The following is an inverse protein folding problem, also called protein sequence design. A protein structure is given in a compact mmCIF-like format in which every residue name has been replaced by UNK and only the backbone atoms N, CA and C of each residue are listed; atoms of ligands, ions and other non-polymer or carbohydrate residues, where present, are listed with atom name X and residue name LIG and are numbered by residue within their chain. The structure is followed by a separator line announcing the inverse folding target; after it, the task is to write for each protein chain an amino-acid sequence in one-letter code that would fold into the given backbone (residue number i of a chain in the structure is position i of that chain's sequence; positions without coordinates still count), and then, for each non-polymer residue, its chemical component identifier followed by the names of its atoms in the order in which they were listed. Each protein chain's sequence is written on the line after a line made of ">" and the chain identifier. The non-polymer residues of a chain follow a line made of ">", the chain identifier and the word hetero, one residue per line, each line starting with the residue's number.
data_IF_113083551618
#
_entry.id   IF_113083551618
#
_cell.length_a   1.000
_cell.length_b   1.000
_cell.length_c   1.000
_cell.angle_alpha   90.00
_cell.angle_beta   90.00
_cell.angle_gamma   90.00
#
_symmetry.space_group_name_H-M   'P 1'
#
loop_
_entity.id
_entity.type
_entity.pdbx_description
1 polymer ?
#
# COMPACT_ATOMS: atom_id res chain seq x y z
N UNK A 1 16.71 -5.06 -31.14
CA UNK A 1 15.57 -5.51 -32.47
C UNK A 1 15.39 -7.06 -31.98
N UNK A 2 14.20 -7.55 -31.34
CA UNK A 2 14.23 -8.84 -31.81
C UNK A 2 12.70 -8.76 -31.56
N UNK A 3 11.48 -8.80 -32.54
CA UNK A 3 10.50 -9.07 -33.04
C UNK A 3 10.51 -10.52 -32.60
N UNK A 4 9.26 -11.29 -31.85
CA UNK A 4 8.23 -12.28 -31.75
C UNK A 4 7.35 -12.07 -32.36
N UNK A 5 6.94 -12.91 -33.47
CA UNK A 5 5.70 -12.95 -34.04
C UNK A 5 4.80 -13.98 -33.52
N UNK A 6 3.48 -13.97 -32.82
CA UNK A 6 2.67 -14.69 -32.55
C UNK A 6 2.28 -15.55 -34.16
N UNK A 7 2.34 -16.86 -34.06
CA UNK A 7 1.30 -17.48 -34.80
C UNK A 7 -0.39 -17.43 -34.39
N UNK A 8 -1.27 -17.31 -35.52
CA UNK A 8 -2.78 -17.15 -35.81
C UNK A 8 -2.84 -18.85 -36.02
N UNK A 9 -3.65 -19.09 -34.87
CA UNK A 9 -4.54 -20.56 -35.29
C UNK A 9 -5.68 -20.40 -35.70
N UNK A 10 -5.77 -20.95 -36.91
CA UNK A 10 -6.75 -21.37 -37.44
C UNK A 10 -7.91 -21.80 -37.18
N UNK A 11 -9.60 -21.66 -36.89
CA UNK A 11 -10.38 -22.48 -36.52
C UNK A 11 -10.93 -23.29 -37.29
N UNK A 12 -11.28 -24.63 -37.41
CA UNK A 12 -11.57 -25.64 -37.82
C UNK A 12 -13.26 -25.89 -37.67
N UNK A 13 -13.95 -25.37 -38.37
CA UNK A 13 -15.38 -26.00 -38.11
C UNK A 13 -16.08 -27.70 -38.37
N UNK A 14 -15.98 -28.52 -37.27
CA UNK A 14 -16.47 -29.29 -37.56
C UNK A 14 -18.22 -29.19 -37.56
N UNK A 15 -18.06 -30.01 -38.80
CA UNK A 15 -20.02 -29.95 -38.97
C UNK A 15 -20.44 -31.78 -38.16
N UNK A 16 -20.97 -31.38 -37.13
CA UNK A 16 -21.55 -32.74 -36.83
C UNK A 16 -23.10 -32.98 -36.69
N UNK A 17 -23.37 -33.96 -37.42
CA UNK A 17 -24.76 -34.47 -37.46
C UNK A 17 -25.69 -34.95 -36.62
N UNK A 18 -26.75 -34.31 -36.47
CA UNK A 18 -27.68 -34.89 -35.55
C UNK A 18 -28.45 -35.72 -36.41
N UNK A 19 -27.90 -37.30 -35.48
CA UNK A 19 -29.51 -38.26 -35.41
C UNK A 19 -30.34 -38.29 -34.73
N UNK A 20 -31.26 -38.16 -35.11
CA UNK A 20 -32.61 -38.54 -34.51
C UNK A 20 -32.76 -39.54 -34.61
N UNK A 21 -33.44 -40.58 -33.06
CA UNK A 21 -33.54 -41.65 -33.19
C UNK A 21 -34.82 -41.71 -32.15
N UNK A 22 -35.79 -42.25 -31.85
CA UNK A 22 -36.93 -42.74 -31.97
C UNK A 22 -37.60 -42.38 -29.63
N UNK A 23 -38.19 -41.78 -29.75
CA UNK A 23 -39.05 -42.01 -28.32
C UNK A 23 -39.36 -42.89 -27.42
N UNK A 24 -39.12 -42.67 -25.93
CA UNK A 24 -39.04 -43.44 -25.07
C UNK A 24 -39.85 -42.43 -24.32
N UNK A 25 -40.83 -42.59 -23.66
CA UNK A 25 -41.66 -41.35 -22.71
C UNK A 25 -41.12 -42.16 -21.32
N UNK A 26 -40.11 -41.45 -20.58
CA UNK A 26 -39.74 -41.41 -19.39
C UNK A 26 -40.26 -40.22 -18.88
N UNK A 27 -41.32 -39.82 -18.04
CA UNK A 27 -41.55 -38.89 -17.30
C UNK A 27 -40.61 -39.01 -16.12
N UNK A 28 -39.79 -37.67 -15.86
CA UNK A 28 -39.02 -37.83 -14.10
C UNK A 28 -39.84 -37.30 -13.63
N UNK A 29 -40.05 -37.77 -12.42
CA UNK A 29 -40.33 -37.41 -10.90
C UNK A 29 -39.67 -36.05 -10.16
N UNK A 30 -39.98 -34.77 -10.85
CA UNK A 30 -39.41 -33.83 -10.76
C UNK A 30 -39.55 -33.19 -9.84
N UNK A 31 -40.18 -34.03 -8.62
CA UNK A 31 -40.96 -33.08 -7.50
C UNK A 31 -40.25 -32.97 -5.78
N UNK A 32 -39.28 -34.39 -6.20
CA UNK A 32 -38.17 -34.27 -4.46
C UNK A 32 -37.05 -33.64 -4.68
N UNK A 33 -36.08 -33.77 -5.55
CA UNK A 33 -34.93 -33.10 -5.81
C UNK A 33 -35.10 -31.29 -5.68
N UNK A 34 -35.78 -30.77 -5.87
CA UNK A 34 -36.23 -29.28 -5.91
C UNK A 34 -36.08 -28.59 -4.61
N UNK A 35 -36.68 -29.00 -3.59
CA UNK A 35 -36.99 -29.20 -2.36
C UNK A 35 -35.69 -29.19 -1.27
N UNK A 36 -34.81 -29.79 -1.43
CA UNK A 36 -33.71 -30.00 -0.59
C UNK A 36 -32.19 -29.19 -1.56
N UNK A 37 -32.38 -28.52 -2.74
CA UNK A 37 -31.72 -27.77 -3.36
C UNK A 37 -32.10 -26.30 -2.69
N UNK A 38 -33.23 -25.91 -2.81
CA UNK A 38 -33.90 -24.88 -2.05
C UNK A 38 -33.16 -24.49 -0.27
N UNK A 39 -33.25 -25.50 0.12
CA UNK A 39 -32.72 -25.46 1.71
C UNK A 39 -31.08 -25.15 1.66
N UNK A 40 -30.74 -25.84 0.69
CA UNK A 40 -29.05 -25.71 1.33
C UNK A 40 -28.47 -24.21 0.59
N UNK A 41 -29.24 -24.19 -0.45
CA UNK A 41 -28.91 -21.79 -1.48
C UNK A 41 -29.43 -21.70 0.25
N UNK A 42 -30.39 -21.44 1.12
CA UNK A 42 -30.71 -20.22 1.67
C UNK A 42 -29.83 -20.75 2.78
N UNK A 43 -29.28 -21.49 3.02
CA UNK A 43 -28.59 -21.47 4.41
C UNK A 43 -27.12 -21.26 4.19
N UNK A 44 -26.76 -21.37 2.85
CA UNK A 44 -25.04 -20.30 2.25
C UNK A 44 -25.34 -19.15 2.29
N UNK A 45 -27.05 -18.65 1.90
CA UNK A 45 -26.80 -16.88 2.02
C UNK A 45 -26.70 -16.76 3.24
N UNK A 46 -27.57 -16.94 4.33
CA UNK A 46 -27.87 -16.79 5.58
C UNK A 46 -26.14 -16.94 6.52
N UNK A 47 -25.52 -17.45 6.14
CA UNK A 47 -24.19 -17.88 6.44
C UNK A 47 -23.36 -16.54 5.98
N UNK A 48 -23.43 -16.50 4.25
CA UNK A 48 -22.94 -14.96 3.91
C UNK A 48 -23.21 -13.94 4.14
N UNK A 49 -24.23 -13.48 4.79
CA UNK A 49 -24.61 -12.19 5.54
C UNK A 49 -24.07 -12.23 6.83
N UNK A 50 -24.17 -12.96 7.69
CA UNK A 50 -23.59 -13.07 8.64
C UNK A 50 -21.82 -12.93 9.28
N UNK A 51 -21.54 -13.44 7.75
CA UNK A 51 -19.96 -13.04 7.54
C UNK A 51 -19.91 -11.84 7.50
N UNK A 52 -20.82 -10.48 6.47
CA UNK A 52 -20.46 -9.56 5.59
C UNK A 52 -20.91 -8.55 6.63
N UNK A 53 -22.11 -8.76 7.85
CA UNK A 53 -21.90 -7.96 8.98
C UNK A 53 -21.37 -8.14 10.20
N UNK A 54 -20.07 -9.10 10.28
CA UNK A 54 -19.30 -9.43 11.30
C UNK A 54 -17.93 -8.89 10.83
N UNK A 55 -17.65 -8.72 9.46
CA UNK A 55 -16.82 -8.24 8.97
C UNK A 55 -17.26 -5.96 8.96
N UNK A 56 -17.75 -5.76 8.74
CA UNK A 56 -18.57 -4.84 8.92
C UNK A 56 -18.56 -3.80 10.51
N UNK A 57 -18.86 -4.57 11.15
CA UNK A 57 -18.66 -4.49 12.29
C UNK A 57 -17.38 -4.69 13.21
N UNK A 58 -16.29 -5.46 12.83
CA UNK A 58 -14.81 -4.96 13.22
C UNK A 58 -14.32 -4.28 12.38
N UNK A 59 -14.77 -3.50 11.00
CA UNK A 59 -14.56 -2.23 10.22
C UNK A 59 -14.49 -1.34 11.26
N UNK A 60 -15.94 -0.95 11.34
CA UNK A 60 -16.31 0.35 12.49
C UNK A 60 -15.59 -0.07 13.81
N UNK A 61 -15.31 -0.76 14.53
CA UNK A 61 -14.49 -1.22 15.45
C UNK A 61 -12.87 -0.41 15.27
N UNK A 62 -12.50 -0.98 14.49
CA UNK A 62 -10.95 -0.27 13.44
C UNK A 62 -11.08 0.88 13.59
N UNK A 63 -12.11 1.19 12.85
CA UNK A 63 -12.17 2.90 12.72
C UNK A 63 -12.08 3.44 13.74
N UNK A 64 -12.87 3.16 14.53
CA UNK A 64 -12.90 4.30 16.00
C UNK A 64 -11.91 3.94 16.96
N UNK A 65 -10.71 2.73 16.47
CA UNK A 65 -10.05 2.64 17.40
C UNK A 65 -8.49 3.49 16.91
N UNK A 66 -8.82 4.56 16.25
CA UNK A 66 -8.13 5.51 15.18
C UNK A 66 -7.39 6.50 16.40
N UNK A 67 -5.92 6.25 16.87
CA UNK A 67 -5.61 7.09 17.54
C UNK A 67 -5.41 8.74 17.48
N UNK A 68 -5.81 9.45 18.44
CA UNK A 68 -5.88 11.00 18.65
C UNK A 68 -4.54 11.74 17.55
N UNK A 69 -5.30 11.70 16.09
CA UNK A 69 -3.78 13.00 15.49
C UNK A 69 -2.71 13.70 16.36
N UNK A 70 -3.44 14.56 17.02
CA UNK A 70 -2.58 15.47 17.74
C UNK A 70 -1.61 14.82 18.88
N UNK A 71 -1.34 13.45 18.90
CA UNK A 71 0.27 13.04 19.41
C UNK A 71 1.20 13.56 19.20
N UNK A 72 1.53 13.23 17.71
CA UNK A 72 2.28 12.75 16.70
C UNK A 72 3.36 14.39 16.71
N UNK A 73 2.75 15.88 16.80
CA UNK A 73 3.13 17.09 16.67
C UNK A 73 4.36 17.45 17.86
N UNK A 74 3.86 16.60 19.14
CA UNK A 74 4.52 16.72 20.70
C UNK A 74 5.86 15.85 20.64
N UNK A 75 6.02 14.75 19.65
CA UNK A 75 6.79 13.64 19.46
C UNK A 75 7.91 14.86 18.40
N UNK A 76 7.45 15.01 17.29
CA UNK A 76 8.36 16.00 16.42
C UNK A 76 9.11 17.50 16.78
N UNK A 77 8.69 17.74 18.41
CA UNK A 77 9.25 19.03 19.05
C UNK A 77 10.51 17.82 19.74
N UNK A 78 10.06 17.33 20.25
CA UNK A 78 11.45 16.41 21.31
C UNK A 78 12.54 15.91 20.12
N UNK A 79 12.37 15.32 19.47
CA UNK A 79 13.18 15.30 17.60
C UNK A 79 13.92 15.93 17.71
N UNK A 80 13.53 16.91 17.20
CA UNK A 80 13.87 18.23 16.96
C UNK A 80 14.88 18.61 18.02
N UNK A 81 14.87 18.77 19.19
CA UNK A 81 15.77 18.93 20.32
C UNK A 81 17.11 18.26 20.28
N UNK A 82 16.17 16.67 20.31
CA UNK A 82 17.36 15.64 20.08
C UNK A 82 18.39 15.46 19.56
N UNK A 83 17.89 16.10 18.16
CA UNK A 83 18.92 16.22 17.05
C UNK A 83 19.93 17.45 17.13
N UNK A 84 20.02 18.40 17.95
CA UNK A 84 20.85 19.26 18.32
C UNK A 84 20.18 20.99 17.52
N UNK A 85 18.78 21.03 16.81
CA UNK A 85 18.39 21.99 16.17
C UNK A 85 18.77 22.95 16.99
N UNK A 86 18.68 24.62 16.63
CA UNK A 86 18.64 25.46 17.75
C UNK A 86 17.87 26.60 16.87
N UNK A 87 17.44 26.44 15.63
CA UNK A 87 16.71 27.59 14.99
C UNK A 87 15.13 27.28 15.11
N UNK A 88 14.39 27.86 13.92
CA UNK A 88 12.50 27.77 14.25
C UNK A 88 12.06 26.56 13.96
N UNK A 89 11.39 25.98 14.80
CA UNK A 89 10.84 24.53 14.71
C UNK A 89 9.86 24.56 13.30
N UNK A 90 9.80 24.04 12.05
CA UNK A 90 8.90 23.86 11.21
C UNK A 90 8.92 22.53 10.98
N UNK A 91 7.91 22.14 11.15
CA UNK A 91 7.40 20.50 11.44
C UNK A 91 7.53 20.09 9.36
N UNK A 92 7.09 20.73 9.04
CA UNK A 92 7.04 20.50 7.31
C UNK A 92 8.72 20.40 6.87
N UNK A 93 9.57 21.19 7.38
CA UNK A 93 10.79 20.91 6.78
C UNK A 93 11.65 19.99 7.76
N UNK A 94 11.13 19.97 9.63
CA UNK A 94 11.98 18.77 9.24
C UNK A 94 11.44 17.05 9.14
N UNK A 95 9.98 17.51 8.87
CA UNK A 95 9.48 16.05 8.45
C UNK A 95 10.36 15.93 6.51
N UNK A 96 10.50 16.97 6.17
CA UNK A 96 11.12 16.83 4.39
C UNK A 96 12.09 16.02 4.85
N UNK A 97 13.58 16.81 5.70
CA UNK A 97 15.08 16.55 5.68
C UNK A 97 14.94 15.25 6.75
N UNK A 98 14.03 14.31 7.25
CA UNK A 98 13.93 13.24 7.94
C UNK A 98 13.89 12.23 6.78
N UNK A 99 12.60 12.26 5.86
CA UNK A 99 12.24 11.23 4.64
C UNK A 99 13.50 10.75 4.10
N UNK A 100 14.43 12.11 3.64
CA UNK A 100 15.69 12.33 2.89
C UNK A 100 17.07 11.31 3.22
N UNK A 101 16.72 11.01 5.00
CA UNK A 101 17.64 10.45 5.75
C UNK A 101 17.23 8.87 5.84
N UNK A 102 15.54 8.59 5.75
CA UNK A 102 14.63 7.43 5.73
C UNK A 102 14.94 6.55 4.71
N UNK A 103 15.25 7.73 3.21
CA UNK A 103 15.51 7.14 1.72
C UNK A 103 16.74 6.69 1.53
N UNK A 104 17.67 7.03 2.03
CA UNK A 104 19.01 7.20 2.17
C UNK A 104 18.92 5.64 2.87
N UNK A 105 18.50 5.68 4.19
CA UNK A 105 18.66 4.20 4.78
C UNK A 105 18.16 2.96 3.96
N UNK A 106 16.86 3.56 3.67
CA UNK A 106 16.39 2.31 2.49
C UNK A 106 17.48 2.13 1.14
N UNK A 107 18.16 2.79 0.74
CA UNK A 107 18.98 2.78 -0.32
C UNK A 107 20.28 1.51 0.10
N UNK A 108 20.63 2.17 1.17
CA UNK A 108 22.20 1.50 1.73
C UNK A 108 22.24 0.45 2.99
N UNK A 109 21.04 0.37 3.31
CA UNK A 109 20.51 -0.76 4.15
C UNK A 109 21.41 -0.84 5.57
N UNK A 110 21.90 0.47 5.60
CA UNK A 110 22.82 0.69 6.68
C UNK A 110 22.15 1.30 7.86
N UNK A 111 22.30 0.93 9.73
CA UNK A 111 21.16 1.78 10.18
C UNK A 111 22.05 3.05 11.00
N UNK A 112 23.92 3.00 10.72
CA UNK A 112 25.08 4.14 10.62
C UNK A 112 24.47 5.28 9.63
N UNK A 113 23.91 5.47 8.60
CA UNK A 113 23.57 5.87 7.61
C UNK A 113 22.81 7.01 8.47
N UNK A 114 21.69 6.58 8.83
CA UNK A 114 20.39 6.84 9.00
C UNK A 114 20.85 7.92 10.29
N UNK A 115 21.72 7.67 11.40
CA UNK A 115 22.20 8.35 12.41
C UNK A 115 23.02 9.77 11.82
N UNK A 116 23.80 9.31 11.07
CA UNK A 116 25.29 9.96 10.28
C UNK A 116 24.13 10.93 9.65
N UNK A 117 23.19 10.78 8.76
CA UNK A 117 22.39 11.58 8.02
C UNK A 117 21.59 12.48 8.78
N UNK A 118 21.08 12.56 10.12
CA UNK A 118 20.34 13.05 10.96
C UNK A 118 20.99 13.88 11.96
N UNK A 119 22.71 13.89 11.88
CA UNK A 119 23.39 14.65 12.88
C UNK A 119 23.99 15.90 12.67
N UNK A 120 23.91 16.62 13.82
CA UNK A 120 23.86 18.11 13.72
C UNK A 120 22.69 18.76 12.80
N UNK A 121 21.46 18.14 13.30
CA UNK A 121 20.20 18.96 12.60
C UNK A 121 20.35 19.01 11.24
N UNK A 122 21.10 17.88 10.64
CA UNK A 122 21.02 17.73 8.68
C UNK A 122 21.92 18.73 8.43
N UNK A 123 22.59 18.84 9.22
CA UNK A 123 24.14 20.22 8.85
C UNK A 123 25.67 19.36 9.01
N UNK A 124 25.57 18.44 8.33
CA UNK A 124 26.73 17.83 7.88
C UNK A 124 26.88 17.38 6.20
N UNK A 125 28.01 16.99 6.02
CA UNK A 125 28.16 16.45 4.70
C UNK A 125 27.60 15.04 4.44
N UNK A 126 27.50 14.09 5.32
CA UNK A 126 26.35 13.03 5.20
C UNK A 126 25.32 13.20 4.06
N UNK A 127 24.36 14.44 4.73
CA UNK A 127 23.06 14.40 4.63
C UNK A 127 23.46 15.10 3.16
N UNK A 128 24.61 15.81 2.86
CA UNK A 128 23.98 16.56 1.83
C UNK A 128 24.51 14.59 0.26
N UNK A 129 25.52 13.92 1.15
CA UNK A 129 25.96 13.02 0.17
C UNK A 129 24.62 11.72 -0.23
N UNK A 130 23.78 12.03 0.82
CA UNK A 130 22.13 11.12 0.54
C UNK A 130 21.65 11.80 -0.49
N UNK A 131 21.46 13.08 -0.52
CA UNK A 131 20.98 13.81 -1.37
C UNK A 131 21.05 13.47 -2.60
N UNK A 132 22.16 13.83 -2.89
CA UNK A 132 22.85 13.42 -4.37
C UNK A 132 22.73 11.90 -4.85
N UNK A 133 22.72 10.97 -3.79
CA UNK A 133 22.76 9.46 -4.07
C UNK A 133 21.18 9.23 -4.52
N UNK A 134 20.67 10.07 -3.79
CA UNK A 134 18.94 9.87 -4.03
C UNK A 134 18.07 10.71 -5.70
N UNK A 135 19.52 11.16 -6.07
CA UNK A 135 19.53 12.18 -7.64
C UNK A 135 18.51 13.07 -7.29
N UNK A 136 18.50 13.69 -5.62
CA UNK A 136 17.53 14.99 -5.39
C UNK A 136 18.58 16.54 -5.86
N UNK A 137 19.45 16.37 -6.78
CA UNK A 137 20.66 17.87 -7.20
C UNK A 137 19.54 18.60 -7.33
N UNK A 138 18.55 19.04 -7.84
CA UNK A 138 17.75 19.83 -8.61
C UNK A 138 17.36 20.37 -6.98
N UNK A 139 16.75 19.62 -6.02
CA UNK A 139 16.30 19.90 -4.60
C UNK A 139 17.20 20.52 -3.70
N UNK A 140 18.55 20.44 -3.95
CA UNK A 140 19.97 20.85 -2.63
C UNK A 140 19.73 21.96 -2.31
N UNK A 141 19.42 23.06 -2.78
CA UNK A 141 19.75 24.42 -2.63
C UNK A 141 18.16 24.69 -1.44
N UNK A 142 16.97 23.91 -1.84
CA UNK A 142 15.88 24.23 -1.01
C UNK A 142 15.94 23.46 0.15
N UNK A 143 16.79 22.14 0.07
CA UNK A 143 16.85 21.44 1.36
C UNK A 143 17.81 22.27 2.27
N UNK A 144 19.04 22.62 1.79
CA UNK A 144 20.17 23.70 2.28
C UNK A 144 19.32 25.09 3.09
N UNK A 145 18.42 25.75 2.54
CA UNK A 145 17.57 26.37 3.22
C UNK A 145 16.81 25.78 4.15
N UNK A 146 16.65 24.77 4.34
CA UNK A 146 15.54 24.19 5.27
C UNK A 146 16.15 23.70 6.14
N UNK A 147 17.41 23.42 5.75
CA UNK A 147 19.02 23.34 6.75
C UNK A 147 18.86 24.22 7.77
N UNK A 148 19.20 25.21 6.93
CA UNK A 148 19.83 26.55 7.95
C UNK A 148 18.36 27.00 8.69
N UNK A 149 17.30 26.79 8.06
CA UNK A 149 16.29 27.54 8.79
C UNK A 149 16.17 26.96 10.01
N UNK A 150 16.14 25.02 10.04
CA UNK A 150 16.07 24.65 11.38
C UNK A 150 16.87 24.95 12.38
N UNK A 151 18.49 24.94 11.83
CA UNK A 151 19.84 25.07 12.28
C UNK A 151 20.05 26.53 13.10
N UNK A 152 19.75 27.21 12.52
CA UNK A 152 20.33 28.84 12.69
C UNK A 152 19.50 29.76 13.30
N UNK A 153 20.20 30.51 14.59
CA UNK A 153 19.55 31.36 15.33
C UNK A 153 19.91 32.76 14.96
#
# INVERSE_FOLDING_TARGET
>A
LVRRVFPVGTSRRGKEQVQLGPHASHTPKIGAHYSAALKMTASFLMASVRWLAATMVVCSLLLLAQPPVGTASIQHKRSFLELGCRGNFEQSYLARLERVCEECYQLYQEPKAYNMCRDNCFKNEYFFQCAEALLLKDEIDSLKSKVDYLYSR
#
